data_IF_530171407579
#
_entry.id   IF_530171407579
#
_cell.length_a   1.000
_cell.length_b   1.000
_cell.length_c   1.000
_cell.angle_alpha   90.00
_cell.angle_beta   90.00
_cell.angle_gamma   90.00
#
_symmetry.space_group_name_H-M   'P 1'
#
loop_
_entity.id
_entity.type
_entity.pdbx_description
1 polymer ?
#
# COMPACT_ATOMS: atom_id res chain seq x y z
N UNK A 1 -25.01 -33.45 -12.04
CA UNK A 1 -25.13 -32.29 -12.05
C UNK A 1 -23.84 -32.11 -11.32
N UNK A 2 -22.86 -31.05 -11.90
CA UNK A 2 -21.42 -30.65 -10.99
C UNK A 2 -21.88 -29.23 -10.92
N UNK A 3 -21.67 -28.64 -9.30
CA UNK A 3 -21.78 -27.79 -9.05
C UNK A 3 -20.39 -27.54 -9.35
N UNK A 4 -20.12 -26.22 -10.46
CA UNK A 4 -19.15 -25.40 -10.61
C UNK A 4 -18.69 -24.45 -9.29
N UNK A 5 -17.53 -24.92 -9.03
CA UNK A 5 -16.55 -24.28 -8.26
C UNK A 5 -16.49 -23.00 -8.14
N UNK A 6 -16.45 -21.79 -7.19
CA UNK A 6 -16.31 -20.37 -7.59
C UNK A 6 -14.97 -20.23 -7.56
N UNK A 7 -14.06 -20.13 -9.00
CA UNK A 7 -13.01 -20.04 -9.31
C UNK A 7 -12.48 -19.16 -8.01
N UNK A 8 -11.62 -19.39 -7.50
CA UNK A 8 -10.81 -18.60 -6.24
C UNK A 8 -10.06 -17.52 -7.23
N UNK A 9 -10.58 -16.53 -6.74
CA UNK A 9 -9.78 -15.24 -6.97
C UNK A 9 -8.53 -15.36 -7.10
N UNK A 10 -7.55 -15.22 -7.72
CA UNK A 10 -5.87 -15.30 -7.14
C UNK A 10 -5.78 -13.78 -6.09
N UNK A 11 -5.01 -13.57 -5.45
CA UNK A 11 -4.98 -12.07 -4.58
C UNK A 11 -4.50 -11.41 -5.45
N UNK A 12 -3.35 -11.71 -6.46
CA UNK A 12 -3.72 -10.40 -7.84
C UNK A 12 -4.81 -9.77 -8.31
N UNK A 13 -5.25 -10.49 -8.40
CA UNK A 13 -6.94 -10.05 -8.56
C UNK A 13 -7.55 -8.61 -7.96
N UNK A 14 -7.13 -9.06 -6.53
CA UNK A 14 -7.52 -7.65 -5.64
C UNK A 14 -6.36 -6.93 -5.49
N UNK A 15 -5.54 -6.32 -6.14
CA UNK A 15 -4.86 -5.77 -5.66
C UNK A 15 -5.10 -4.35 -6.52
N UNK A 16 -4.88 -3.21 -5.90
CA UNK A 16 -5.34 -2.30 -6.30
C UNK A 16 -3.81 -1.06 -6.32
N UNK A 17 -3.99 -0.28 -7.40
CA UNK A 17 -3.14 0.71 -7.58
C UNK A 17 -3.75 1.79 -7.29
N UNK A 18 -2.68 3.19 -6.34
CA UNK A 18 -3.09 4.27 -5.64
C UNK A 18 -1.50 5.27 -6.15
N UNK A 19 -1.97 6.75 -6.77
CA UNK A 19 -1.12 7.51 -6.45
C UNK A 19 -1.06 8.71 -5.92
N UNK A 20 -0.13 8.90 -5.20
CA UNK A 20 -0.50 9.99 -4.09
C UNK A 20 0.70 10.58 -4.11
N UNK A 21 0.20 11.99 -4.07
CA UNK A 21 1.47 13.55 -3.94
C UNK A 21 2.12 12.80 -2.77
N UNK A 22 3.73 13.72 -3.71
CA UNK A 22 5.04 13.29 -3.36
C UNK A 22 4.57 13.96 -1.73
N UNK A 23 4.09 15.13 -1.28
CA UNK A 23 3.67 15.66 -0.07
C UNK A 23 2.92 15.02 0.71
N UNK A 24 2.08 14.38 0.27
CA UNK A 24 1.05 13.64 1.12
C UNK A 24 1.20 12.17 1.38
N UNK A 25 2.62 11.48 0.48
CA UNK A 25 3.13 10.22 0.53
C UNK A 25 3.61 10.14 1.86
N UNK A 26 4.67 11.04 2.00
CA UNK A 26 4.89 10.99 3.36
C UNK A 26 4.49 11.24 5.09
N UNK A 27 2.62 11.12 4.50
CA UNK A 27 2.15 11.22 5.31
C UNK A 27 0.77 10.12 5.69
N UNK A 28 1.07 9.16 4.86
CA UNK A 28 0.33 7.76 4.50
C UNK A 28 0.83 7.06 5.93
N UNK A 29 -0.49 6.53 6.50
CA UNK A 29 -0.12 6.27 7.69
C UNK A 29 0.19 4.53 7.57
N UNK A 30 1.47 4.06 7.76
CA UNK A 30 1.89 2.65 7.51
C UNK A 30 2.61 1.92 8.53
N UNK A 31 2.21 0.87 8.90
CA UNK A 31 2.53 0.09 9.97
C UNK A 31 3.32 -1.46 9.56
N UNK A 32 3.56 -1.80 10.53
CA UNK A 32 4.60 -3.55 10.41
C UNK A 32 5.84 -3.09 9.75
N UNK A 33 6.08 -4.40 8.97
CA UNK A 33 7.70 -3.81 8.40
C UNK A 33 8.38 -5.19 8.77
N UNK A 34 9.39 -5.34 8.13
CA UNK A 34 10.18 -6.71 7.85
C UNK A 34 11.23 -6.80 9.33
N UNK A 35 11.06 -5.40 9.89
CA UNK A 35 11.49 -5.37 11.19
C UNK A 35 11.31 -6.34 12.83
N UNK A 36 9.37 -6.20 12.38
CA UNK A 36 8.87 -6.75 13.36
C UNK A 36 8.23 -8.47 12.78
N UNK A 37 8.73 -8.40 11.70
CA UNK A 37 8.45 -10.18 10.76
C UNK A 37 6.92 -10.07 10.33
N UNK A 38 6.46 -8.40 9.63
CA UNK A 38 5.45 -8.49 9.57
C UNK A 38 5.47 -8.00 7.94
N UNK A 39 4.78 -8.17 6.98
CA UNK A 39 4.56 -7.41 6.12
C UNK A 39 4.09 -5.44 6.16
N UNK A 40 4.51 -4.68 5.36
CA UNK A 40 3.89 -3.07 5.53
C UNK A 40 2.66 -3.21 5.37
N UNK A 41 1.68 -2.76 6.07
CA UNK A 41 0.06 -2.40 5.59
C UNK A 41 -0.13 -1.07 5.94
N UNK A 42 -1.07 -0.51 5.55
CA UNK A 42 -1.78 0.79 5.42
C UNK A 42 -2.60 0.92 7.01
N UNK A 43 -2.12 1.72 7.67
CA UNK A 43 -2.77 1.90 9.11
C UNK A 43 -3.94 2.29 8.78
N UNK A 44 -4.25 3.15 10.08
CA UNK A 44 -5.65 4.09 9.90
C UNK A 44 -5.40 5.37 9.45
N UNK A 45 -6.45 5.48 8.01
CA UNK A 45 -6.39 6.47 6.94
C UNK A 45 -7.47 7.36 8.17
N UNK A 46 -6.91 8.40 9.22
CA UNK A 46 -7.52 9.15 9.23
C UNK A 46 -7.87 10.57 8.23
N UNK A 47 -9.17 10.20 7.97
CA UNK A 47 -9.59 11.43 6.41
C UNK A 47 -9.21 12.68 7.41
N UNK A 48 -9.07 13.21 8.40
CA UNK A 48 -9.48 14.30 9.28
C UNK A 48 -7.95 14.81 9.54
N UNK A 49 -7.02 14.02 10.11
CA UNK A 49 -5.55 14.10 10.33
C UNK A 49 -4.74 13.74 8.74
N UNK A 50 -5.01 13.08 8.42
CA UNK A 50 -4.48 12.24 7.04
C UNK A 50 -4.70 12.83 6.19
N UNK A 51 -4.03 14.25 6.03
CA UNK A 51 -4.16 14.85 4.79
C UNK A 51 -3.24 14.71 3.34
N UNK A 52 -3.64 13.33 3.17
CA UNK A 52 -3.26 12.49 1.87
C UNK A 52 -4.21 12.86 0.80
N UNK A 53 -3.23 13.43 -0.07
CA UNK A 53 -3.63 14.04 -1.64
C UNK A 53 -3.50 12.68 -2.49
N UNK A 54 -4.62 12.40 -2.34
CA UNK A 54 -4.33 11.18 -3.62
C UNK A 54 -4.74 11.64 -5.00
N UNK A 55 -3.82 11.65 -6.11
CA UNK A 55 -3.82 11.70 -7.47
C UNK A 55 -4.54 10.53 -8.18
N UNK A 56 -4.74 9.59 -7.90
CA UNK A 56 -5.04 8.28 -8.18
C UNK A 56 -5.31 7.35 -7.30
N UNK A 57 -6.95 6.64 -7.26
CA UNK A 57 -7.36 5.69 -6.54
C UNK A 57 -6.95 5.67 -5.21
N UNK A 58 -7.32 5.22 -3.93
CA UNK A 58 -7.32 5.34 -2.72
C UNK A 58 -7.06 4.01 -1.69
N UNK A 59 -6.23 4.41 -0.81
CA UNK A 59 -6.01 3.40 0.17
C UNK A 59 -6.89 2.92 1.15
N UNK A 60 -7.25 1.86 1.61
CA UNK A 60 -7.78 1.13 2.66
C UNK A 60 -7.00 0.84 4.18
N UNK A 61 -7.63 1.07 4.95
CA UNK A 61 -7.07 0.37 6.52
C UNK A 61 -7.02 -1.06 5.99
N UNK A 62 -5.54 -1.30 6.68
CA UNK A 62 -5.36 -2.51 6.61
C UNK A 62 -5.01 -3.80 5.05
N UNK A 63 -4.96 -2.71 4.10
CA UNK A 63 -4.25 -2.69 2.81
C UNK A 63 -2.81 -3.28 2.86
N UNK A 64 -2.21 -4.28 2.66
CA UNK A 64 -0.95 -4.73 2.21
C UNK A 64 -0.38 -3.78 1.14
N UNK A 65 0.74 -3.49 1.67
CA UNK A 65 1.58 -2.70 0.29
C UNK A 65 2.85 -3.77 0.32
N UNK A 66 2.94 -3.84 -1.22
CA UNK A 66 3.48 -4.22 -1.90
C UNK A 66 4.62 -3.94 -2.92
N UNK A 67 4.09 -2.70 -3.52
CA UNK A 67 5.47 -1.81 -4.01
C UNK A 67 5.15 -0.54 -4.13
N UNK A 68 6.22 0.57 -3.84
CA UNK A 68 6.39 1.95 -3.74
C UNK A 68 7.36 2.33 -4.68
N UNK A 69 7.02 3.46 -5.34
CA UNK A 69 7.24 3.73 -6.78
C UNK A 69 7.76 2.85 -7.70
N UNK A 70 6.72 1.48 -8.08
CA UNK A 70 8.06 0.53 -9.00
C UNK A 70 9.12 -0.35 -7.82
N UNK A 71 9.52 0.07 -6.61
CA UNK A 71 10.19 -0.37 -5.59
C UNK A 71 9.47 -1.61 -4.96
N UNK A 72 9.83 -3.07 -5.00
CA UNK A 72 8.94 -4.00 -4.35
C UNK A 72 9.56 -3.58 -2.84
N UNK A 73 8.51 -3.92 -2.13
CA UNK A 73 9.02 -3.01 -0.27
C UNK A 73 8.39 -4.68 0.42
N UNK A 74 7.57 -5.70 -0.14
CA UNK A 74 7.41 -6.83 0.59
C UNK A 74 8.46 -7.51 1.29
N UNK A 75 9.15 -7.69 2.38
CA UNK A 75 10.02 -7.71 2.63
C UNK A 75 11.30 -6.71 3.34
N UNK A 76 11.03 -5.51 2.94
CA UNK A 76 11.54 -3.99 3.63
C UNK A 76 11.17 -3.98 5.66
N UNK A 77 12.46 -3.43 5.93
CA UNK A 77 11.70 -2.41 7.36
C UNK A 77 11.43 -1.57 6.66
N UNK A 78 10.72 -0.93 7.78
CA UNK A 78 9.47 0.00 7.27
C UNK A 78 9.88 1.65 7.55
N UNK A 79 11.39 1.81 7.88
CA UNK A 79 12.21 2.67 7.57
C UNK A 79 12.39 2.98 6.15
N UNK A 80 12.66 1.56 5.53
CA UNK A 80 13.09 1.79 4.59
C UNK A 80 12.19 2.45 3.33
N UNK A 81 11.01 1.81 3.58
CA UNK A 81 9.53 2.02 2.75
C UNK A 81 9.43 3.75 2.65
N UNK A 82 9.87 4.13 4.09
CA UNK A 82 9.14 5.47 4.37
C UNK A 82 10.26 6.32 3.65
N UNK A 83 11.47 5.71 3.49
CA UNK A 83 12.48 6.11 2.67
C UNK A 83 12.26 6.62 1.54
N UNK A 84 12.22 5.20 0.72
CA UNK A 84 11.97 5.39 -0.51
C UNK A 84 10.19 6.29 -0.91
N UNK A 85 9.11 6.06 -0.19
CA UNK A 85 8.43 7.13 -0.32
C UNK A 85 8.76 8.53 -0.36
N UNK A 86 9.76 8.77 0.18
CA UNK A 86 10.72 10.78 0.68
C UNK A 86 11.58 10.58 -0.51
N UNK A 87 11.94 9.77 -0.81
CA UNK A 87 13.06 10.60 -1.83
C UNK A 87 12.72 10.23 -3.51
N UNK A 88 11.36 10.13 -3.21
CA UNK A 88 10.58 10.25 -4.74
C UNK A 88 10.43 11.41 -5.24
N UNK A 89 11.04 11.73 -6.62
CA UNK A 89 10.65 13.15 -7.29
C UNK A 89 9.48 13.69 -7.51
N UNK A 90 8.52 12.73 -7.56
CA UNK A 90 7.32 12.79 -8.12
C UNK A 90 6.11 12.16 -7.19
N UNK A 91 5.00 12.18 -7.95
CA UNK A 91 3.98 11.34 -7.61
C UNK A 91 3.99 9.67 -7.05
N UNK A 92 4.08 9.23 -6.24
CA UNK A 92 4.39 8.08 -5.34
C UNK A 92 3.05 7.04 -5.81
N UNK A 93 3.69 6.17 -6.43
CA UNK A 93 2.59 5.14 -7.31
C UNK A 93 2.79 3.79 -6.11
N UNK A 94 1.30 3.70 -5.60
CA UNK A 94 1.13 2.47 -4.38
C UNK A 94 1.07 1.39 -4.71
N UNK A 95 1.27 -0.02 -4.55
CA UNK A 95 0.71 -1.12 -5.11
C UNK A 95 -0.17 -1.39 -3.70
N UNK A 96 -1.09 -1.96 -3.65
CA UNK A 96 -1.81 -2.47 -2.53
C UNK A 96 -2.67 -3.89 -2.86
N UNK A 97 -2.55 -5.03 -1.89
CA UNK A 97 -3.15 -6.08 -1.86
C UNK A 97 -5.06 -6.08 -0.54
N UNK A 98 -5.74 -5.99 -0.92
CA UNK A 98 -6.74 -6.70 -0.04
C UNK A 98 -6.51 -7.69 0.46
N UNK A 99 -6.10 -8.30 1.62
CA UNK A 99 -5.91 -9.81 2.45
C UNK A 99 -7.14 -10.27 2.31
#
# INVERSE_FOLDING_TARGET
MFKAVPKKSHWSARVSECAVRRDAAARVPLQGGAEDGEFVYVGRVDHVLSSVTYEHGSLTEGDLLLEVAALPVSGLPLYDVLSAMRSSAGPVTLKTVRP
#
